data_IF_861740003772
#
_entry.id   IF_861740003772
#
_cell.length_a   1.000
_cell.length_b   1.000
_cell.length_c   1.000
_cell.angle_alpha   90.00
_cell.angle_beta   90.00
_cell.angle_gamma   90.00
#
_symmetry.space_group_name_H-M   'P 1'
#
loop_
_entity.id
_entity.type
_entity.pdbx_description
1 polymer ?
#
# COMPACT_ATOMS: atom_id res chain seq x y z
N UNK A 1 10.42 -12.19 3.91
CA UNK A 1 9.92 -10.76 4.53
C UNK A 1 8.19 -11.22 4.80
N UNK A 2 7.67 -10.27 5.83
CA UNK A 2 6.08 -10.87 5.92
C UNK A 2 5.26 -9.60 5.31
N UNK A 3 4.23 -9.69 4.62
CA UNK A 3 3.43 -8.48 4.23
C UNK A 3 2.00 -9.00 4.79
N UNK A 4 1.19 -8.56 5.45
CA UNK A 4 -0.45 -8.53 5.90
C UNK A 4 -1.05 -7.30 5.16
N UNK A 5 -1.50 -7.64 4.39
CA UNK A 5 -3.17 -6.65 3.63
C UNK A 5 -3.84 -6.58 4.68
N UNK A 6 -3.90 -4.93 5.22
CA UNK A 6 -4.85 -4.43 6.10
C UNK A 6 -5.71 -3.84 5.91
N UNK A 7 -6.22 -3.24 4.26
CA UNK A 7 -7.12 -3.30 3.48
C UNK A 7 -6.84 -3.21 2.17
N UNK A 8 -8.07 -3.90 0.96
CA UNK A 8 -8.04 -4.03 -0.21
C UNK A 8 -8.85 -3.52 -1.08
N UNK A 9 -9.75 -2.73 -1.04
CA UNK A 9 -10.27 -2.00 -2.07
C UNK A 9 -9.87 -0.73 -1.82
N UNK A 10 -10.65 -0.24 -3.52
CA UNK A 10 -10.41 1.18 -3.70
C UNK A 10 -11.37 2.22 -2.38
N UNK A 11 -10.88 3.23 -3.19
CA UNK A 11 -11.60 4.55 -2.32
C UNK A 11 -12.95 4.24 -1.78
N UNK A 12 -13.74 4.03 -2.08
CA UNK A 12 -14.82 3.45 -1.83
C UNK A 12 -15.23 2.19 -0.26
N UNK A 13 -14.58 1.34 -0.57
CA UNK A 13 -14.58 0.08 0.14
C UNK A 13 -15.60 -0.64 -0.60
N UNK A 14 -15.75 -1.50 -0.15
CA UNK A 14 -16.65 -3.17 -0.58
C UNK A 14 -17.52 -3.70 0.82
N UNK A 15 -19.04 -2.78 1.25
CA UNK A 15 -19.71 -2.40 0.38
C UNK A 15 -19.49 -0.93 0.23
N UNK A 16 -19.89 -0.19 -0.77
CA UNK A 16 -19.69 1.09 -1.11
C UNK A 16 -20.17 1.98 -0.15
N UNK A 17 -19.69 3.03 0.62
CA UNK A 17 -20.13 3.84 1.68
C UNK A 17 -21.50 4.57 1.38
N UNK A 18 -22.09 4.93 0.19
CA UNK A 18 -23.21 5.20 -0.11
C UNK A 18 -23.92 4.17 -1.56
N UNK A 19 -23.19 3.10 -1.43
CA UNK A 19 -23.90 2.52 -2.94
C UNK A 19 -24.48 0.99 -1.86
N UNK A 20 -25.69 0.49 -2.96
CA UNK A 20 -26.24 -0.37 -2.71
C UNK A 20 -26.29 -1.41 -3.63
N UNK A 21 -25.72 -1.24 -4.76
CA UNK A 21 -25.45 -2.40 -6.24
C UNK A 21 -25.33 -3.87 -5.11
N UNK A 22 -25.95 -4.79 -6.44
CA UNK A 22 -25.67 -6.07 -5.84
C UNK A 22 -24.55 -6.14 -5.07
N UNK A 23 -23.44 -6.25 -5.54
CA UNK A 23 -22.01 -6.80 -5.01
C UNK A 23 -21.98 -6.11 -3.20
N UNK A 24 -22.45 -4.74 -3.49
CA UNK A 24 -22.57 -3.97 -1.82
C UNK A 24 -23.33 -4.98 -0.92
N UNK A 25 -24.64 -5.04 -1.81
CA UNK A 25 -25.55 -5.77 -0.75
C UNK A 25 -25.33 -7.30 -0.63
N UNK A 26 -24.70 -8.07 -1.59
CA UNK A 26 -23.94 -9.48 -0.99
C UNK A 26 -22.95 -9.19 -0.08
N UNK A 27 -21.98 -8.23 -0.13
CA UNK A 27 -21.06 -8.02 0.61
C UNK A 27 -21.31 -7.72 2.14
N UNK A 28 -22.76 -7.08 2.68
CA UNK A 28 -23.04 -6.82 3.70
C UNK A 28 -24.12 -7.94 4.33
N UNK A 29 -24.87 -8.71 3.29
CA UNK A 29 -24.62 -9.90 3.42
C UNK A 29 -24.25 -11.09 4.15
N UNK A 30 -23.22 -11.33 3.93
CA UNK A 30 -22.31 -12.79 3.15
C UNK A 30 -20.79 -12.11 4.76
N UNK A 31 -20.86 -10.71 4.45
CA UNK A 31 -19.52 -10.46 5.45
C UNK A 31 -18.29 -11.42 5.11
N UNK A 32 -17.37 -11.19 6.26
CA UNK A 32 -16.42 -12.27 6.03
C UNK A 32 -15.39 -11.22 4.73
N UNK A 33 -14.91 -11.85 4.04
CA UNK A 33 -13.75 -11.63 2.84
C UNK A 33 -14.67 -10.41 1.82
N UNK A 34 -15.91 -10.88 1.74
CA UNK A 34 -16.74 -9.67 0.92
C UNK A 34 -16.46 -8.20 1.50
N UNK A 35 -16.61 -8.15 3.08
CA UNK A 35 -16.03 -6.58 2.90
C UNK A 35 -14.35 -6.76 2.77
N UNK A 36 -14.52 -5.50 2.15
CA UNK A 36 -13.02 -4.82 2.01
C UNK A 36 -13.29 -3.25 2.27
N UNK A 37 -11.87 -3.15 3.17
CA UNK A 37 -11.50 -1.66 3.57
C UNK A 37 -10.55 -0.82 2.57
N UNK A 38 -10.32 0.45 2.96
CA UNK A 38 -9.39 1.32 1.96
C UNK A 38 -8.30 0.43 1.90
N UNK A 39 -7.34 0.70 0.71
CA UNK A 39 -6.00 0.10 0.79
C UNK A 39 -5.26 0.23 1.81
N UNK A 40 -4.31 -0.77 2.49
CA UNK A 40 -3.49 -0.79 3.19
C UNK A 40 -2.68 -1.52 3.28
N UNK A 41 -1.22 -1.80 3.77
CA UNK A 41 -0.48 -3.27 3.83
C UNK A 41 0.58 -2.38 5.19
N UNK A 42 0.91 -4.28 6.13
CA UNK A 42 2.22 -3.50 7.05
C UNK A 42 3.44 -4.71 6.20
N UNK A 43 4.51 -4.67 6.52
CA UNK A 43 5.22 -5.24 6.03
C UNK A 43 6.21 -5.32 7.55
N UNK A 44 6.46 -6.74 7.92
CA UNK A 44 7.13 -7.28 9.06
C UNK A 44 6.52 -6.79 10.53
N UNK A 45 5.20 -5.54 10.64
CA UNK A 45 4.59 -5.15 11.40
C UNK A 45 5.66 -3.77 11.52
N UNK A 46 6.24 -3.29 10.96
CA UNK A 46 7.28 -2.31 10.94
C UNK A 46 7.02 -1.15 10.15
N UNK A 47 6.80 -1.29 9.08
CA UNK A 47 6.68 -0.71 8.03
C UNK A 47 5.23 -0.73 7.34
N UNK A 48 5.09 0.48 7.44
CA UNK A 48 3.28 0.61 6.80
C UNK A 48 2.85 1.43 5.76
N UNK A 49 2.36 0.95 4.68
CA UNK A 49 2.10 1.06 3.45
C UNK A 49 0.86 1.89 3.52
N UNK A 50 1.04 3.05 2.83
CA UNK A 50 -0.60 3.82 3.02
C UNK A 50 -0.77 4.03 4.43
N UNK A 51 -1.66 5.35 4.63
CA UNK A 51 -2.64 5.85 5.90
C UNK A 51 -3.99 6.24 5.43
N UNK A 52 -4.68 5.23 5.06
CA UNK A 52 -6.36 5.56 5.09
C UNK A 52 -6.97 6.25 6.33
N UNK A 53 -7.66 6.35 5.75
CA UNK A 53 -9.00 6.83 7.63
C UNK A 53 -9.94 5.49 8.08
N UNK A 54 -9.29 4.18 7.54
CA UNK A 54 -10.03 3.00 8.13
C UNK A 54 -8.52 2.55 8.63
N UNK A 55 -7.12 3.82 9.03
CA UNK A 55 -6.33 2.42 9.62
C UNK A 55 -6.58 2.50 10.94
N UNK A 56 -7.58 2.99 11.69
CA UNK A 56 -7.58 3.27 12.87
C UNK A 56 -8.58 1.72 13.26
N UNK A 57 -9.68 1.32 12.37
CA UNK A 57 -10.22 0.12 12.07
C UNK A 57 -9.25 -1.01 11.93
N UNK A 58 -8.27 -0.79 10.87
CA UNK A 58 -7.48 -1.68 10.76
C UNK A 58 -6.09 -1.90 11.80
N UNK A 59 -5.77 -1.23 12.75
CA UNK A 59 -5.16 -1.60 14.42
C UNK A 59 -6.34 -2.15 15.17
N UNK A 60 -7.28 -2.00 15.27
CA UNK A 60 -8.33 -2.80 16.31
C UNK A 60 -8.92 -4.05 15.93
N UNK A 61 -8.89 -4.11 14.12
CA UNK A 61 -8.83 -5.34 13.56
C UNK A 61 -8.01 -6.44 13.78
N UNK A 62 -6.82 -6.11 13.00
CA UNK A 62 -5.76 -6.51 13.16
C UNK A 62 -4.74 -6.76 14.19
N UNK A 63 -4.84 -6.02 15.21
CA UNK A 63 -3.84 -5.73 15.96
C UNK A 63 -2.19 -6.11 15.98
N UNK A 64 -1.90 -4.89 14.66
CA UNK A 64 -1.18 -4.67 14.57
C UNK A 64 0.32 -3.36 15.06
N UNK A 65 1.24 -3.76 15.61
CA UNK A 65 1.84 -2.61 16.53
C UNK A 65 2.14 -0.80 15.82
N UNK A 66 0.41 -0.45 15.77
CA UNK A 66 0.69 0.83 14.90
C UNK A 66 1.22 2.11 15.72
N UNK A 67 1.47 1.96 17.25
CA UNK A 67 2.07 2.98 17.98
C UNK A 67 3.95 2.56 17.87
N UNK A 68 4.17 1.58 17.32
CA UNK A 68 5.45 1.38 17.10
C UNK A 68 6.10 1.07 16.14
N UNK A 69 5.26 1.77 14.64
CA UNK A 69 5.83 2.23 13.40
C UNK A 69 6.53 3.45 13.41
N UNK A 70 7.91 3.26 12.95
CA UNK A 70 8.90 4.29 12.76
C UNK A 70 8.85 4.71 11.14
N UNK A 71 8.48 3.69 10.23
CA UNK A 71 7.97 4.07 8.73
C UNK A 71 6.81 4.14 8.13
N UNK A 72 6.13 5.35 7.65
CA UNK A 72 5.21 5.09 6.81
C UNK A 72 5.60 5.92 5.56
N UNK A 73 5.44 4.82 4.30
CA UNK A 73 5.30 4.90 2.96
C UNK A 73 3.64 5.30 2.39
N UNK A 74 3.87 6.58 2.13
CA UNK A 74 2.40 7.01 1.28
C UNK A 74 2.28 7.13 -0.43
N UNK A 75 1.85 5.97 -0.98
CA UNK A 75 1.75 5.85 -2.48
C UNK A 75 1.26 7.40 -3.19
N UNK A 76 0.35 8.04 -2.62
CA UNK A 76 -0.04 9.13 -2.79
C UNK A 76 -1.48 9.84 -2.17
N UNK A 77 -2.20 11.25 -2.70
CA UNK A 77 -2.41 11.90 -1.78
C UNK A 77 -3.50 11.97 -1.37
N UNK A 78 -4.36 11.03 -2.45
CA UNK A 78 -6.20 10.73 -2.27
C UNK A 78 -6.38 10.17 -1.12
N UNK A 79 -7.67 10.45 -0.31
CA UNK A 79 -8.36 10.43 0.90
C UNK A 79 -8.00 8.57 1.78
N UNK A 80 -8.18 7.92 0.54
CA UNK A 80 -8.26 6.62 0.77
C UNK A 80 -6.52 5.73 0.93
N UNK A 81 -5.39 6.99 0.46
CA UNK A 81 -4.02 6.32 0.55
C UNK A 81 -3.37 7.51 1.59
N UNK A 82 -4.38 8.09 2.32
CA UNK A 82 -3.28 9.60 3.04
C UNK A 82 -4.37 10.00 3.45
N UNK A 83 -4.74 10.10 4.81
CA UNK A 83 -5.65 10.56 6.13
C UNK A 83 -4.80 11.20 7.35
N UNK A 84 -3.89 12.37 7.10
CA UNK A 84 -2.84 12.91 7.44
C UNK A 84 -3.53 13.63 8.85
N UNK A 85 -4.85 13.86 9.17
CA UNK A 85 -5.18 14.59 10.19
C UNK A 85 -5.03 13.56 11.18
N UNK A 86 -5.55 12.24 11.06
CA UNK A 86 -4.76 11.50 12.25
C UNK A 86 -3.20 11.21 12.78
N UNK A 87 -2.67 11.63 11.76
CA UNK A 87 -0.82 11.71 11.90
C UNK A 87 -0.88 12.66 13.38
N UNK A 88 -1.57 13.84 13.18
CA UNK A 88 -1.28 15.00 13.85
C UNK A 88 -1.60 14.42 15.21
N UNK A 89 -2.34 13.79 15.66
CA UNK A 89 -2.11 12.90 16.88
C UNK A 89 -0.44 12.49 17.28
N UNK A 90 -0.21 11.95 16.77
CA UNK A 90 1.20 11.63 17.19
C UNK A 90 2.16 12.75 17.54
N UNK A 91 1.52 13.77 17.28
CA UNK A 91 2.49 15.34 18.52
C UNK A 91 2.62 14.53 19.99
N UNK A 92 3.55 15.62 20.62
CA UNK A 92 3.46 15.44 22.07
C UNK A 92 1.80 16.28 22.68
N UNK A 93 1.59 15.90 23.91
CA UNK A 93 0.57 16.04 24.53
C UNK A 93 -0.65 15.56 23.43
N UNK A 94 -0.75 14.85 22.70
CA UNK A 94 -2.05 14.02 22.32
C UNK A 94 -1.64 12.80 22.61
N UNK A 95 -0.57 12.07 22.46
CA UNK A 95 0.23 10.78 23.13
C UNK A 95 0.87 10.56 24.70
N UNK A 96 0.23 9.78 25.61
CA UNK A 96 0.57 9.83 27.14
C UNK A 96 1.94 8.57 26.69
N UNK A 97 1.68 7.97 26.43
CA UNK A 97 3.13 6.54 25.68
C UNK A 97 3.36 6.26 24.68
N UNK A 98 4.50 6.84 24.10
CA UNK A 98 4.55 6.17 22.57
C UNK A 98 5.69 5.01 22.57
N UNK A 99 5.88 4.09 22.63
CA UNK A 99 7.46 3.11 22.14
C UNK A 99 8.20 3.33 21.50
N UNK A 100 7.45 4.62 19.91
CA UNK A 100 8.66 4.71 19.43
C UNK A 100 8.59 6.22 19.32
N UNK A 101 9.46 6.79 19.51
CA UNK A 101 9.92 8.69 19.72
C UNK A 101 9.23 8.97 18.15
N UNK A 102 9.81 8.38 17.11
CA UNK A 102 9.53 9.18 16.04
C UNK A 102 8.89 8.40 14.81
N UNK A 103 8.75 9.11 13.81
CA UNK A 103 7.69 8.20 12.71
C UNK A 103 7.83 9.24 11.93
N UNK A 104 8.85 8.68 11.00
CA UNK A 104 9.23 9.34 9.74
C UNK A 104 8.02 8.90 8.54
N UNK A 105 7.15 10.12 7.97
CA UNK A 105 6.39 9.98 6.92
C UNK A 105 6.85 10.16 5.39
N UNK A 106 7.22 9.07 4.24
CA UNK A 106 7.91 9.10 2.86
C UNK A 106 6.70 9.15 1.90
N UNK A 107 6.62 10.44 1.13
CA UNK A 107 5.77 10.49 -0.05
C UNK A 107 6.26 11.74 -1.23
N UNK A 108 5.21 12.01 -1.94
CA UNK A 108 5.42 13.36 -3.11
C UNK A 108 5.71 14.00 -2.09
N UNK A 109 5.85 15.41 -3.30
CA UNK A 109 5.68 16.54 -2.55
C UNK A 109 4.73 16.98 -2.01
N UNK A 110 3.50 16.23 -3.18
CA UNK A 110 2.08 16.82 -3.14
C UNK A 110 1.56 15.87 -2.00
N UNK A 111 1.62 15.11 -1.23
CA UNK A 111 1.60 14.19 0.01
C UNK A 111 2.04 14.90 1.28
N UNK A 112 3.47 15.95 1.04
CA UNK A 112 3.87 16.76 1.67
C UNK A 112 3.00 18.12 1.99
N UNK A 113 2.57 18.77 0.99
CA UNK A 113 0.95 19.54 0.93
C UNK A 113 -0.43 18.86 1.73
N UNK A 114 -0.22 17.73 1.75
CA UNK A 114 -1.26 17.45 2.40
C UNK A 114 -1.03 17.38 3.94
N UNK A 115 0.26 16.94 4.01
CA UNK A 115 0.18 16.60 5.36
C UNK A 115 0.64 17.89 6.32
N UNK A 116 1.52 18.88 5.48
CA UNK A 116 1.26 20.25 6.38
C UNK A 116 -0.28 20.89 6.31
N UNK A 117 -0.74 20.76 5.38
CA UNK A 117 -2.33 20.81 5.73
C UNK A 117 -2.64 20.27 6.99
N UNK A 118 -2.59 18.64 7.38
CA UNK A 118 -3.35 18.17 8.88
C UNK A 118 -2.97 18.70 10.14
N UNK A 119 -1.45 19.32 9.81
CA UNK A 119 -0.79 20.03 11.18
C UNK A 119 -1.02 21.39 10.94
N UNK A 120 -1.19 22.23 10.22
CA UNK A 120 -2.11 23.61 10.07
C UNK A 120 -3.50 23.38 10.57
N UNK A 121 -4.22 22.55 10.79
CA UNK A 121 -5.26 22.63 11.51
C UNK A 121 -5.69 22.47 12.93
N UNK A 122 -3.91 21.61 12.83
CA UNK A 122 -3.86 21.81 14.73
C UNK A 122 -3.37 22.64 15.62
N UNK A 123 -2.70 23.82 14.81
CA UNK A 123 -1.81 25.08 14.60
C UNK A 123 -0.73 24.43 15.37
N UNK A 124 0.25 23.38 14.93
CA UNK A 124 1.06 23.17 16.04
C UNK A 124 2.09 22.06 14.87
N UNK A 125 3.09 21.92 15.17
CA UNK A 125 4.29 21.31 14.53
C UNK A 125 4.89 20.45 15.65
N UNK A 126 5.47 19.13 15.57
CA UNK A 126 6.43 18.48 15.97
C UNK A 126 7.04 17.32 15.26
N UNK A 127 8.20 17.75 14.49
CA UNK A 127 9.10 17.66 13.85
C UNK A 127 9.83 16.06 15.10
N UNK A 128 10.27 16.17 15.95
CA UNK A 128 10.69 15.49 17.34
C UNK A 128 10.06 14.48 16.90
N UNK A 129 8.87 14.21 16.90
CA UNK A 129 7.64 12.92 16.75
C UNK A 129 7.40 12.54 15.71
N UNK A 130 6.97 13.35 14.70
CA UNK A 130 6.71 12.68 13.10
C UNK A 130 7.43 14.28 12.01
N UNK A 131 8.01 13.33 11.45
CA UNK A 131 8.79 14.36 10.29
C UNK A 131 8.29 13.90 8.79
N UNK A 132 8.27 14.94 8.31
CA UNK A 132 8.43 14.27 6.46
C UNK A 132 9.27 14.58 5.71
N UNK A 133 9.75 13.35 4.72
CA UNK A 133 10.71 13.08 3.37
C UNK A 133 10.27 13.21 1.95
N UNK A 134 9.97 13.95 1.24
CA UNK A 134 9.51 14.07 -0.05
C UNK A 134 10.68 12.90 -0.42
N UNK A 135 10.60 12.43 -1.65
CA UNK A 135 10.32 11.07 -2.29
C UNK A 135 10.05 11.77 -3.85
N UNK A 136 11.12 11.33 -4.51
CA UNK A 136 10.75 11.31 -6.20
C UNK A 136 11.14 10.26 -6.73
N UNK A 137 10.01 9.69 -7.95
CA UNK A 137 10.72 8.55 -8.75
C UNK A 137 12.09 8.23 -9.13
N UNK A 138 12.72 7.35 -8.64
CA UNK A 138 13.73 6.55 -9.06
C UNK A 138 14.53 7.15 -7.94
N UNK A 139 14.10 7.99 -6.51
CA UNK A 139 15.21 7.93 -5.29
C UNK A 139 15.14 6.28 -4.49
N UNK A 140 16.66 5.90 -4.31
CA UNK A 140 16.76 5.37 -3.45
C UNK A 140 16.70 5.53 -1.77
N UNK A 141 16.44 4.87 -0.94
CA UNK A 141 15.89 5.65 0.48
C UNK A 141 16.14 4.32 1.41
N UNK A 142 16.41 4.73 2.86
CA UNK A 142 16.30 3.44 3.76
C UNK A 142 15.74 3.92 4.66
N UNK A 143 14.42 3.02 4.81
CA UNK A 143 13.71 2.66 5.98
C UNK A 143 13.65 1.68 6.83
N UNK A 144 13.49 2.25 8.38
CA UNK A 144 14.01 1.00 9.35
C UNK A 144 12.65 0.67 10.06
N UNK A 145 12.80 -0.61 10.54
CA UNK A 145 11.74 -0.64 11.59
C UNK A 145 11.81 -0.26 13.40
N UNK A 146 11.35 -0.20 13.91
CA UNK A 146 11.24 0.60 15.54
C UNK A 146 12.23 -0.99 16.28
N UNK A 147 12.94 -0.63 16.94
CA UNK A 147 13.36 -1.62 18.12
C UNK A 147 12.33 -2.26 18.72
N UNK A 148 12.57 -3.81 18.55
CA UNK A 148 11.22 -4.82 19.01
C UNK A 148 11.11 -3.82 20.73
N UNK A 149 11.98 -2.81 21.58
CA UNK A 149 11.58 -2.72 22.61
C UNK A 149 12.59 -1.37 23.37
N UNK A 150 12.32 -0.02 23.72
CA UNK A 150 13.11 0.83 23.83
C UNK A 150 14.21 0.35 25.10
N UNK A 151 14.49 -0.70 25.10
CA UNK A 151 15.35 -1.61 26.28
C UNK A 151 16.30 -2.66 25.89
N UNK A 152 15.88 -2.69 24.44
CA UNK A 152 16.72 -3.81 23.31
C UNK A 152 18.04 -3.14 23.01
N UNK A 153 19.11 -3.97 23.21
CA UNK A 153 20.10 -3.64 21.98
C UNK A 153 20.01 -4.04 20.93
N UNK A 154 19.38 -4.45 20.31
CA UNK A 154 18.84 -4.78 19.13
C UNK A 154 18.94 -3.39 18.39
N UNK A 155 19.74 -3.35 16.80
CA UNK A 155 19.91 -2.40 15.74
C UNK A 155 18.72 -2.69 15.14
N UNK A 156 18.03 -1.26 14.62
CA UNK A 156 16.54 -1.95 13.84
C UNK A 156 16.80 -2.59 12.43
N UNK A 157 16.26 -3.43 12.61
CA UNK A 157 16.53 -4.23 10.76
C UNK A 157 15.86 -2.91 9.71
N UNK A 158 16.96 -2.71 8.69
CA UNK A 158 16.50 -1.81 7.71
C UNK A 158 16.13 -2.62 6.32
N UNK A 159 15.34 -1.64 5.54
CA UNK A 159 14.91 -2.44 4.03
C UNK A 159 15.04 -0.72 3.06
N UNK A 160 15.88 -1.25 2.13
CA UNK A 160 15.46 -0.41 0.71
C UNK A 160 14.62 -0.20 0.14
N UNK A 161 13.99 1.21 -0.26
CA UNK A 161 13.36 1.45 -0.83
C UNK A 161 13.25 2.21 -1.86
N UNK A 162 12.40 1.80 -2.93
CA UNK A 162 13.15 2.52 -4.02
C UNK A 162 11.63 3.12 -4.64
N UNK A 163 11.40 4.41 -4.75
CA UNK A 163 10.45 5.03 -5.70
C UNK A 163 10.10 4.96 -6.91
N UNK A 164 8.78 4.44 -7.59
CA UNK A 164 8.93 4.56 -8.54
C UNK A 164 7.60 5.37 -9.45
N UNK A 165 7.29 5.98 -11.00
CA UNK A 165 6.33 6.69 -11.03
C UNK A 165 5.14 5.95 -11.26
N UNK A 166 3.76 6.06 -10.79
CA UNK A 166 2.79 5.53 -11.10
C UNK A 166 2.01 6.05 -12.20
N UNK A 167 1.04 5.37 -12.74
CA UNK A 167 0.38 6.16 -13.92
C UNK A 167 -1.24 6.58 -13.21
N UNK A 168 -0.99 7.59 -12.43
CA UNK A 168 -2.20 8.29 -11.81
C UNK A 168 -1.66 9.29 -11.38
N UNK A 169 -2.75 10.18 -11.06
CA UNK A 169 -2.63 11.76 -10.50
C UNK A 169 -2.82 12.55 -11.45
N UNK A 170 -1.99 13.61 -11.22
CA UNK A 170 -1.80 14.41 -12.31
C UNK A 170 -1.09 14.16 -13.37
N UNK A 171 -0.20 13.17 -13.08
CA UNK A 171 0.89 12.72 -14.36
C UNK A 171 2.03 13.38 -14.04
N UNK A 172 2.57 13.86 -13.03
CA UNK A 172 3.51 15.04 -13.07
C UNK A 172 4.51 14.42 -11.68
N UNK A 173 4.69 13.18 -11.53
CA UNK A 173 5.51 12.68 -11.06
C UNK A 173 4.96 12.23 -9.51
N UNK A 174 3.79 12.97 -9.07
CA UNK A 174 2.95 13.12 -8.38
C UNK A 174 2.07 12.11 -6.98
N UNK A 175 2.13 10.97 -7.71
CA UNK A 175 1.45 9.52 -7.38
C UNK A 175 3.10 8.36 -7.78
N UNK A 176 2.80 7.50 -6.79
CA UNK A 176 4.20 6.80 -6.86
C UNK A 176 3.61 5.41 -6.23
N UNK A 177 4.57 4.86 -6.51
CA UNK A 177 4.21 3.19 -5.70
C UNK A 177 6.22 2.33 -5.60
N UNK A 178 6.17 1.75 -4.76
CA UNK A 178 7.40 1.62 -3.83
C UNK A 178 7.55 -0.12 -4.15
N UNK A 179 9.30 -0.32 -4.24
CA UNK A 179 9.95 -1.80 -4.03
C UNK A 179 10.36 -1.05 -2.42
N UNK A 180 10.34 -2.34 -1.61
CA UNK A 180 11.07 -2.59 -0.47
C UNK A 180 11.77 -4.21 -0.61
N UNK A 181 13.01 -3.53 0.19
CA UNK A 181 14.01 -5.22 0.37
C UNK A 181 14.67 -5.01 1.36
N UNK A 182 14.70 -6.16 1.97
CA UNK A 182 15.50 -6.06 3.10
C UNK A 182 17.39 -6.92 2.64
N UNK A 183 17.47 -7.26 1.43
CA UNK A 183 18.43 -7.22 1.21
C UNK A 183 18.23 -9.24 0.56
N UNK A 184 17.97 -9.89 1.09
CA UNK A 184 17.37 -11.26 0.80
C UNK A 184 15.72 -11.39 0.06
N UNK A 185 14.95 -10.17 0.61
CA UNK A 185 13.78 -10.59 -0.22
C UNK A 185 13.24 -8.91 -0.95
N UNK A 186 12.66 -9.12 -1.92
CA UNK A 186 12.17 -8.19 -2.38
C UNK A 186 11.06 -7.77 -2.58
N UNK A 187 9.91 -6.60 -2.23
CA UNK A 187 8.26 -6.78 -2.41
C UNK A 187 8.32 -5.42 -3.70
N UNK A 188 7.50 -5.48 -4.44
CA UNK A 188 6.50 -4.29 -5.15
C UNK A 188 5.25 -4.63 -4.79
N UNK A 189 4.88 -2.65 -4.12
CA UNK A 189 3.76 -2.47 -3.95
C UNK A 189 3.29 -1.58 -4.82
N UNK A 190 2.44 -1.74 -6.02
CA UNK A 190 1.75 -1.58 -7.02
C UNK A 190 0.39 -0.77 -7.05
N UNK A 191 -0.13 -0.13 -6.22
CA UNK A 191 -1.24 0.12 -6.42
C UNK A 191 -1.58 1.52 -7.15
N UNK A 192 -2.63 1.99 -7.60
CA UNK A 192 -3.12 3.25 -7.87
C UNK A 192 -2.29 3.71 -8.95
N UNK A 193 -2.27 2.57 -10.22
CA UNK A 193 -1.46 2.67 -11.47
C UNK A 193 -2.64 2.02 -12.37
N UNK A 194 -2.22 2.90 -14.16
CA UNK A 194 -2.82 1.90 -14.59
C UNK A 194 -1.29 0.99 -15.06
N UNK A 195 -1.22 0.64 -16.43
CA UNK A 195 0.02 0.05 -17.49
C UNK A 195 1.41 0.72 -16.56
N UNK A 196 2.50 0.87 -16.06
CA UNK A 196 3.28 1.13 -16.16
C UNK A 196 3.85 2.29 -16.91
N UNK A 197 4.44 3.28 -16.45
CA UNK A 197 5.01 4.50 -17.65
C UNK A 197 6.33 3.52 -18.27
N UNK A 198 6.63 3.94 -19.26
CA UNK A 198 8.01 3.21 -19.91
C UNK A 198 9.06 3.30 -19.24
N UNK A 199 8.94 5.35 -18.38
CA UNK A 199 10.06 5.52 -17.53
C UNK A 199 10.54 4.54 -16.65
N UNK A 200 8.85 4.11 -15.81
CA UNK A 200 8.98 3.02 -14.75
C UNK A 200 9.32 1.46 -15.05
N UNK A 201 9.06 1.35 -16.64
CA UNK A 201 9.36 -0.04 -16.92
C UNK A 201 11.33 0.00 -17.24
N UNK A 202 11.54 0.81 -17.60
CA UNK A 202 12.92 1.31 -18.19
C UNK A 202 13.84 1.22 -16.50
N UNK A 203 12.85 1.77 -15.16
CA UNK A 203 13.70 1.53 -13.96
C UNK A 203 13.37 0.57 -13.21
N UNK A 204 12.71 -0.47 -13.67
CA UNK A 204 12.44 -2.01 -12.96
C UNK A 204 13.32 -2.55 -13.69
N UNK A 205 13.67 -2.10 -14.76
CA UNK A 205 14.49 -3.15 -15.72
C UNK A 205 16.43 -2.61 -15.29
N UNK A 206 16.56 -1.45 -14.82
CA UNK A 206 17.40 -0.85 -14.53
C UNK A 206 17.89 -1.28 -12.61
N UNK A 207 16.99 -0.97 -11.55
CA UNK A 207 16.94 -1.43 -10.60
C UNK A 207 17.18 -3.15 -10.76
N UNK A 208 17.04 -4.24 -11.33
CA UNK A 208 16.71 -5.74 -11.71
C UNK A 208 16.98 -5.67 -10.15
N UNK A 209 17.40 -7.02 -10.65
CA UNK A 209 16.98 -7.97 -8.89
C UNK A 209 15.60 -8.48 -9.46
N UNK A 210 14.97 -9.55 -8.35
CA UNK A 210 14.29 -10.44 -8.34
C UNK A 210 13.35 -9.72 -7.31
N UNK A 211 11.96 -9.91 -7.43
CA UNK A 211 10.94 -10.05 -6.76
C UNK A 211 10.02 -11.13 -6.13
N UNK A 212 10.04 -11.22 -5.16
CA UNK A 212 9.22 -12.23 -4.04
C UNK A 212 7.94 -12.05 -4.28
N UNK A 213 7.65 -11.40 -4.11
CA UNK A 213 6.28 -10.45 -4.00
C UNK A 213 5.38 -9.63 -4.44
N UNK A 214 4.54 -9.50 -5.61
CA UNK A 214 4.23 -8.11 -6.21
C UNK A 214 2.94 -7.99 -6.09
N UNK A 215 1.96 -7.03 -5.23
CA UNK A 215 0.86 -6.94 -5.21
C UNK A 215 0.38 -5.40 -6.25
N UNK A 216 -0.19 -5.95 -7.22
CA UNK A 216 -1.21 -5.10 -8.05
C UNK A 216 -1.92 -4.47 -7.79
N UNK A 217 -2.83 -2.86 -8.66
CA UNK A 217 -3.45 -2.64 -8.69
C UNK A 217 -4.42 -3.48 -9.42
N UNK A 218 -5.77 -3.55 -9.06
CA UNK A 218 -6.79 -4.59 -9.69
C UNK A 218 -8.55 -4.18 -9.55
N UNK A 219 -8.46 -2.76 -9.16
CA UNK A 219 -9.57 -1.85 -9.33
C UNK A 219 -11.07 -2.34 -9.74
N UNK A 220 -10.49 -2.71 -11.29
CA UNK A 220 -11.53 -3.26 -12.11
C UNK A 220 -12.11 -4.66 -12.30
N UNK A 221 -11.50 -5.02 -10.89
CA UNK A 221 -11.59 -6.60 -10.74
C UNK A 221 -11.30 -7.47 -12.60
N UNK A 222 -12.53 -8.16 -12.90
CA UNK A 222 -12.83 -9.18 -13.62
C UNK A 222 -13.03 -8.44 -14.83
N UNK A 223 -13.65 -7.31 -15.06
CA UNK A 223 -13.89 -5.95 -15.68
C UNK A 223 -13.57 -5.09 -16.17
N UNK A 224 -14.47 -3.80 -16.69
CA UNK A 224 -13.99 -2.58 -17.43
C UNK A 224 -12.54 -2.99 -18.39
N UNK A 225 -12.99 -1.87 -18.82
CA UNK A 225 -11.16 -1.46 -20.28
C UNK A 225 -10.68 -0.99 -19.20
N UNK A 226 -9.34 -1.52 -19.63
CA UNK A 226 -7.86 -0.62 -19.40
C UNK A 226 -8.25 0.65 -19.65
N UNK A 227 -8.05 1.64 -18.60
CA UNK A 227 -8.12 2.57 -17.53
C UNK A 227 -6.31 3.06 -17.66
N UNK A 228 -6.30 4.30 -18.56
CA UNK A 228 -4.79 5.01 -18.12
C UNK A 228 -4.41 5.11 -16.72
N UNK A 229 -5.41 4.85 -15.67
CA UNK A 229 -5.18 5.36 -14.08
C UNK A 229 -5.21 4.23 -13.20
N UNK A 230 -5.88 3.21 -13.56
CA UNK A 230 -6.13 1.96 -13.02
C UNK A 230 -6.07 0.87 -13.79
N UNK A 231 -6.09 -0.81 -13.21
CA UNK A 231 -5.57 -1.82 -13.89
C UNK A 231 -7.19 -3.15 -13.73
N UNK A 232 -7.65 -3.82 -14.48
CA UNK A 232 -7.94 -4.78 -14.52
C UNK A 232 -7.22 -6.27 -14.13
N UNK A 233 -7.71 -7.50 -13.94
CA UNK A 233 -6.96 -8.46 -13.76
C UNK A 233 -6.24 -9.32 -14.69
N UNK A 234 -6.61 -8.97 -16.60
CA UNK A 234 -5.93 -8.98 -17.37
C UNK A 234 -4.67 -8.56 -17.60
N UNK A 235 -4.84 -6.58 -17.06
CA UNK A 235 -3.63 -5.93 -17.37
C UNK A 235 -2.49 -6.24 -15.84
N UNK A 236 -3.24 -6.76 -14.88
CA UNK A 236 -1.97 -7.65 -13.79
C UNK A 236 -1.60 -8.91 -14.51
N UNK A 237 -2.32 -9.66 -15.46
CA UNK A 237 -1.43 -10.74 -15.97
C UNK A 237 -0.58 -10.34 -16.52
N UNK A 238 -0.76 -9.18 -17.77
CA UNK A 238 0.32 -8.49 -18.67
C UNK A 238 1.38 -7.33 -17.93
N UNK A 239 1.48 -7.13 -16.82
CA UNK A 239 2.54 -7.11 -15.79
C UNK A 239 3.40 -8.01 -15.50
N UNK A 240 2.75 -8.87 -14.78
CA UNK A 240 3.50 -10.92 -14.86
C UNK A 240 4.63 -10.82 -15.65
N UNK A 241 3.38 -10.92 -16.75
CA UNK A 241 4.64 -11.69 -18.08
C UNK A 241 5.39 -10.51 -18.78
N UNK A 242 5.33 -9.50 -18.65
CA UNK A 242 6.49 -8.25 -18.75
C UNK A 242 7.43 -8.64 -17.68
N UNK A 243 7.06 -8.66 -16.51
CA UNK A 243 8.21 -8.51 -15.36
C UNK A 243 8.92 -10.21 -15.51
N UNK A 244 8.26 -11.03 -15.96
CA UNK A 244 9.03 -12.07 -16.25
C UNK A 244 9.84 -12.13 -17.10
N UNK A 245 9.89 -11.60 -18.12
CA UNK A 245 10.66 -11.20 -19.64
C UNK A 245 11.44 -10.62 -19.53
N UNK A 246 11.04 -9.38 -18.32
CA UNK A 246 12.63 -8.83 -18.14
C UNK A 246 13.50 -9.54 -17.23
N UNK A 247 12.82 -10.77 -16.51
CA UNK A 247 14.21 -11.68 -15.68
C UNK A 247 13.96 -11.31 -14.14
N UNK A 248 13.28 -10.32 -13.96
CA UNK A 248 12.67 -9.82 -12.67
C UNK A 248 11.72 -10.48 -11.40
N UNK A 249 11.20 -11.31 -11.94
CA UNK A 249 9.78 -12.03 -11.61
C UNK A 249 10.43 -13.69 -12.42
N UNK A 250 9.61 -14.77 -11.59
CA UNK A 250 9.70 -16.06 -11.79
C UNK A 250 8.45 -16.39 -11.65
N UNK A 251 8.71 -17.97 -11.58
CA UNK A 251 7.15 -19.04 -11.15
C UNK A 251 7.64 -19.07 -9.63
N UNK A 252 8.22 -18.09 -8.61
CA UNK A 252 8.68 -18.40 -7.31
C UNK A 252 7.93 -16.72 -7.06
N UNK A 253 7.46 -15.96 -7.87
CA UNK A 253 6.79 -14.94 -7.52
C UNK A 253 6.07 -15.24 -6.73
N UNK A 254 5.18 -14.53 -5.99
CA UNK A 254 3.81 -14.29 -5.56
C UNK A 254 3.45 -13.11 -6.00
N UNK A 255 2.18 -13.17 -6.88
CA UNK A 255 1.28 -12.68 -7.61
C UNK A 255 0.07 -11.79 -7.06
N UNK A 256 -0.48 -11.09 -6.50
CA UNK A 256 -1.21 -10.61 -5.74
C UNK A 256 -2.15 -9.41 -6.16
N UNK A 257 -3.44 -9.99 -6.88
CA UNK A 257 -4.47 -8.77 -7.24
C UNK A 257 -5.47 -8.07 -6.08
N UNK A 258 -5.29 -6.94 -5.83
CA UNK A 258 -5.59 -5.80 -5.07
C UNK A 258 -6.63 -4.91 -5.43
N UNK A 259 -7.06 -3.91 -4.31
CA UNK A 259 -7.11 -2.36 -4.74
C UNK A 259 -8.71 -2.99 -5.54
N UNK A 260 -9.22 -3.62 -4.89
CA UNK A 260 -10.72 -3.79 -5.65
C UNK A 260 -11.82 -2.74 -5.53
N UNK A 261 -12.12 -1.93 -6.23
CA UNK A 261 -13.61 -1.52 -6.73
C UNK A 261 -14.81 -1.84 -6.60
N UNK A 262 -15.85 -1.28 -6.04
CA UNK A 262 -17.21 -2.05 -6.27
C UNK A 262 -18.06 -1.84 -7.59
N UNK A 263 -17.09 -0.76 -8.64
CA UNK A 263 -17.31 -0.85 -9.66
C UNK A 263 -16.78 -2.05 -10.65
N UNK A 264 -15.96 -3.03 -10.00
CA UNK A 264 -15.88 -3.88 -10.52
C UNK A 264 -16.66 -5.37 -10.77
N UNK A 265 -17.76 -4.68 -10.02
CA UNK A 265 -19.21 -5.74 -9.92
C UNK A 265 -18.64 -7.42 -9.69
N UNK A 266 -17.27 -7.81 -8.75
CA UNK A 266 -16.80 -9.18 -8.95
C UNK A 266 -17.04 -9.36 -7.08
N UNK A 267 -17.48 -10.58 -7.15
CA UNK A 267 -17.53 -11.30 -5.52
C UNK A 267 -16.20 -11.69 -5.28
N UNK A 268 -16.03 -11.95 -3.76
CA UNK A 268 -14.51 -12.38 -3.62
C UNK A 268 -14.21 -14.10 -4.05
N UNK A 269 -15.30 -14.98 -4.21
CA UNK A 269 -15.36 -15.75 -4.72
C UNK A 269 -15.03 -15.86 -6.08
N UNK A 270 -15.56 -15.22 -7.08
CA UNK A 270 -15.25 -14.76 -8.34
C UNK A 270 -13.94 -14.49 -8.82
N UNK A 271 -13.10 -13.46 -7.84
CA UNK A 271 -12.06 -13.41 -8.10
C UNK A 271 -10.84 -14.25 -7.36
N UNK A 272 -11.58 -14.60 -6.56
CA UNK A 272 -10.51 -16.41 -6.23
C UNK A 272 -10.70 -17.45 -7.13
N UNK A 273 -11.77 -17.61 -7.42
CA UNK A 273 -11.30 -18.66 -9.05
C UNK A 273 -10.71 -18.00 -10.46
N UNK A 274 -10.63 -16.67 -10.23
CA UNK A 274 -9.88 -16.30 -11.30
C UNK A 274 -8.44 -16.38 -11.20
N UNK A 275 -8.14 -15.83 -9.74
CA UNK A 275 -6.63 -15.56 -9.60
C UNK A 275 -6.01 -17.13 -9.93
N UNK A 276 -6.57 -17.53 -8.66
CA UNK A 276 -5.80 -19.14 -9.08
C UNK A 276 -5.62 -19.79 -10.34
N UNK A 277 -6.36 -19.92 -11.13
CA UNK A 277 -6.45 -20.20 -12.45
C UNK A 277 -4.83 -20.09 -13.32
N UNK A 278 -4.62 -18.55 -13.01
CA UNK A 278 -3.28 -17.98 -13.35
C UNK A 278 -1.86 -17.74 -12.38
N UNK A 279 -2.28 -18.66 -11.05
CA UNK A 279 -1.17 -18.60 -10.28
C UNK A 279 -1.47 -17.12 -9.68
N UNK A 280 -2.01 -16.16 -9.35
CA UNK A 280 -2.39 -15.06 -8.72
C UNK A 280 -3.04 -15.43 -7.47
N UNK A 281 -2.90 -14.90 -6.46
CA UNK A 281 -3.82 -14.76 -5.14
C UNK A 281 -4.64 -13.33 -5.57
N UNK A 282 -5.67 -13.56 -5.12
CA UNK A 282 -7.09 -12.39 -4.87
C UNK A 282 -6.93 -12.08 -3.38
N UNK A 283 -6.27 -10.78 -3.70
CA UNK A 283 -6.01 -10.44 -1.67
C UNK A 283 -7.61 -10.35 -1.08
N UNK A 284 -7.43 -9.92 0.76
CA UNK A 284 -8.56 -9.63 0.64
C UNK A 284 -7.71 -9.21 2.34
N UNK A 285 -9.11 -8.71 3.32
CA UNK A 285 -9.07 -7.60 4.77
C UNK A 285 -8.23 -9.25 5.63
N UNK A 286 -7.00 -8.74 6.29
CA UNK A 286 -6.22 -9.27 7.15
C UNK A 286 -5.54 -10.87 6.38
N UNK A 287 -5.27 -10.68 4.74
CA UNK A 287 -3.93 -11.53 4.16
C UNK A 287 -2.96 -11.57 4.84
N UNK A 288 -2.29 -12.39 5.23
CA UNK A 288 -0.61 -12.68 5.72
C UNK A 288 -0.01 -13.94 4.65
N UNK A 289 0.98 -13.44 4.34
CA UNK A 289 2.06 -14.36 3.81
C UNK A 289 3.50 -13.75 4.42
N UNK A 290 4.35 -15.06 3.95
CA UNK A 290 5.49 -14.89 4.37
C UNK A 290 6.17 -15.12 2.75
N UNK A 291 7.21 -14.57 3.02
CA UNK A 291 7.85 -14.66 1.62
C UNK A 291 9.57 -14.51 1.67
#
# INVERSE_FOLDING_TARGET
>A
MKIKQLGTAAAERIPGIFCTCDLCRHASEVGGKEIRTQCQAIVDNAILLDFPGDTYLHYLRDRFPLPSVRSLLVTHWHSDHFYGEDLAFRMDGYVINNPTPHLEVYGSETVHGFHERAFFLEQRHDEEHISFTTVRPGDDFIVASSPDNQHSNEEPRRYTAHAFEAAHGHHAADSLFYSLSDGERTLLYAHDTGWFPDNTWAELERVGGHYDYVSLDCNHALHGVSLSMHMNFEDNLRVRDRMIQLGIADEHTIFVANHFSHNGRTTQAEMDEAARKEGFISAYDGMEIDF
#
